data_IF_013299641715
#
_entry.id   IF_013299641715
#
_cell.length_a   1.000
_cell.length_b   1.000
_cell.length_c   1.000
_cell.angle_alpha   90.00
_cell.angle_beta   90.00
_cell.angle_gamma   90.00
#
_symmetry.space_group_name_H-M   'P 1'
#
loop_
_entity.id
_entity.type
_entity.pdbx_description
1 polymer ?
#
# COMPACT_ATOMS: atom_id res chain seq x y z
N UNK A 1 16.92 -25.55 -49.28
CA UNK A 1 15.54 -25.30 -48.32
C UNK A 1 16.08 -25.08 -46.92
N UNK A 2 15.91 -23.64 -46.94
CA UNK A 2 16.40 -22.80 -45.57
C UNK A 2 16.15 -23.55 -44.12
N UNK A 3 17.23 -24.17 -43.34
CA UNK A 3 17.19 -24.88 -42.17
C UNK A 3 16.14 -24.26 -41.19
N UNK A 4 16.22 -23.08 -41.22
CA UNK A 4 15.62 -22.24 -40.16
C UNK A 4 14.12 -21.38 -40.67
N UNK A 5 13.59 -21.62 -42.16
CA UNK A 5 12.59 -21.49 -42.43
C UNK A 5 11.16 -21.43 -41.97
N UNK A 6 10.26 -20.30 -41.42
CA UNK A 6 9.19 -21.09 -40.48
C UNK A 6 9.36 -20.78 -38.78
N UNK A 7 10.53 -20.88 -38.58
CA UNK A 7 10.83 -21.40 -37.34
C UNK A 7 10.78 -19.77 -36.03
N UNK A 8 10.79 -19.72 -35.15
CA UNK A 8 10.25 -18.38 -34.44
C UNK A 8 11.80 -17.84 -33.64
N UNK A 9 12.44 -16.83 -33.42
CA UNK A 9 13.47 -16.73 -32.96
C UNK A 9 12.88 -15.69 -31.82
N UNK A 10 13.34 -16.02 -30.73
CA UNK A 10 12.88 -15.41 -29.57
C UNK A 10 14.15 -14.42 -28.49
N UNK A 11 13.83 -13.36 -27.99
CA UNK A 11 14.76 -12.60 -27.71
C UNK A 11 13.65 -11.79 -26.44
N UNK A 12 15.17 -12.02 -25.35
CA UNK A 12 14.45 -11.83 -23.74
C UNK A 12 15.46 -10.92 -23.06
N UNK A 13 14.81 -9.91 -22.57
CA UNK A 13 15.87 -8.98 -22.24
C UNK A 13 15.10 -8.99 -20.65
N UNK A 14 16.06 -7.93 -19.82
CA UNK A 14 15.34 -7.01 -18.87
C UNK A 14 15.69 -5.23 -18.85
N UNK A 15 14.74 -4.94 -18.43
CA UNK A 15 15.42 -3.33 -18.30
C UNK A 15 14.68 -2.47 -17.13
N UNK A 16 15.38 -1.65 -16.75
CA UNK A 16 14.90 -1.01 -15.51
C UNK A 16 14.07 0.59 -15.95
N UNK A 17 12.76 0.46 -15.29
CA UNK A 17 12.01 1.98 -15.89
C UNK A 17 12.65 3.04 -14.90
N UNK A 18 12.96 4.10 -15.86
CA UNK A 18 13.30 5.29 -15.38
C UNK A 18 12.50 6.52 -15.13
N UNK A 19 12.62 7.05 -14.73
CA UNK A 19 11.71 8.54 -14.53
C UNK A 19 10.28 8.35 -15.53
N UNK A 20 9.96 7.32 -15.32
CA UNK A 20 8.75 7.08 -16.11
C UNK A 20 7.59 7.85 -14.90
N UNK A 21 6.22 8.17 -15.80
CA UNK A 21 5.45 8.96 -14.93
C UNK A 21 3.94 8.90 -15.11
N UNK A 22 2.99 9.16 -14.44
CA UNK A 22 1.64 8.92 -15.15
C UNK A 22 1.18 9.70 -16.55
N UNK A 23 1.97 10.81 -16.27
CA UNK A 23 2.28 12.02 -17.85
C UNK A 23 3.22 11.64 -18.78
N UNK A 24 3.69 10.70 -18.48
CA UNK A 24 4.96 10.28 -19.61
C UNK A 24 5.41 9.10 -18.95
N UNK A 25 4.76 8.08 -19.71
CA UNK A 25 4.59 6.91 -19.64
C UNK A 25 6.39 6.17 -19.92
N UNK A 26 6.73 4.92 -19.32
CA UNK A 26 7.53 4.56 -20.22
C UNK A 26 7.48 3.34 -21.28
N UNK A 27 8.11 3.81 -22.33
CA UNK A 27 8.01 2.93 -23.92
C UNK A 27 8.94 1.88 -24.04
N UNK A 28 8.48 0.73 -24.42
CA UNK A 28 9.42 -0.61 -24.48
C UNK A 28 9.24 -0.78 -26.11
N UNK A 29 9.65 -0.32 -26.94
CA UNK A 29 9.90 -0.83 -28.60
C UNK A 29 10.80 -1.60 -29.09
N UNK A 30 11.01 -2.49 -29.80
CA UNK A 30 11.37 -3.47 -30.71
C UNK A 30 11.67 -2.99 -32.33
N UNK A 31 12.68 -3.01 -32.57
CA UNK A 31 12.56 -2.65 -34.03
C UNK A 31 13.17 -3.80 -34.83
N UNK A 32 12.98 -4.73 -35.76
CA UNK A 32 13.49 -5.62 -36.69
C UNK A 32 13.91 -5.07 -37.89
N UNK A 33 14.82 -4.77 -37.93
CA UNK A 33 15.65 -4.97 -39.33
C UNK A 33 16.12 -6.07 -40.11
N UNK A 34 16.01 -6.23 -41.67
CA UNK A 34 16.82 -7.68 -42.54
C UNK A 34 17.70 -6.95 -43.41
N UNK A 35 18.53 -7.33 -43.23
CA UNK A 35 19.88 -7.23 -43.77
C UNK A 35 20.55 -8.37 -44.83
N UNK A 36 20.75 -7.95 -46.07
CA UNK A 36 21.26 -8.95 -46.99
C UNK A 36 22.91 -8.75 -46.89
N UNK A 37 23.45 -10.29 -46.84
CA UNK A 37 24.75 -10.39 -46.99
C UNK A 37 25.14 -9.67 -48.29
N UNK A 38 26.85 -9.05 -47.71
CA UNK A 38 27.14 -8.22 -48.66
C UNK A 38 27.50 -9.24 -50.06
N UNK A 39 27.33 -8.99 -51.53
CA UNK A 39 27.42 -9.61 -52.80
C UNK A 39 26.13 -10.91 -52.28
N UNK A 40 25.59 -11.03 -51.50
CA UNK A 40 24.80 -11.85 -51.44
C UNK A 40 22.67 -10.97 -51.60
N UNK A 41 22.44 -10.21 -52.76
CA UNK A 41 21.58 -9.83 -52.64
C UNK A 41 20.40 -10.06 -53.59
N UNK A 42 19.69 -10.89 -53.20
CA UNK A 42 18.69 -11.71 -55.01
C UNK A 42 18.41 -10.42 -55.38
N UNK A 43 18.47 -10.77 -57.06
CA UNK A 43 17.78 -9.86 -58.00
C UNK A 43 16.76 -9.51 -57.50
N UNK A 44 15.95 -8.82 -57.99
CA UNK A 44 14.43 -8.40 -57.47
C UNK A 44 13.51 -8.65 -56.39
N UNK A 45 14.32 -9.08 -55.05
CA UNK A 45 13.57 -9.09 -53.87
C UNK A 45 14.05 -7.66 -52.92
N UNK A 46 13.19 -7.07 -52.59
CA UNK A 46 13.54 -5.57 -51.96
C UNK A 46 13.92 -6.55 -50.27
N UNK A 47 14.52 -5.38 -49.48
CA UNK A 47 14.75 -5.49 -48.11
C UNK A 47 13.57 -5.39 -47.49
N UNK A 48 13.17 -6.30 -46.79
CA UNK A 48 11.62 -5.97 -46.23
C UNK A 48 11.71 -4.62 -45.18
N UNK A 49 10.43 -4.06 -44.93
CA UNK A 49 10.63 -2.87 -44.31
C UNK A 49 10.85 -3.63 -43.07
N UNK A 50 11.25 -2.25 -41.85
CA UNK A 50 11.14 -3.11 -40.40
C UNK A 50 10.42 -3.39 -39.69
N UNK A 51 9.84 -4.30 -39.06
CA UNK A 51 8.90 -4.68 -38.16
C UNK A 51 9.27 -3.70 -36.95
N UNK A 52 8.15 -3.27 -36.79
CA UNK A 52 7.82 -2.37 -35.45
C UNK A 52 7.14 -3.44 -34.45
N UNK A 53 7.23 -3.03 -32.84
CA UNK A 53 5.86 -3.29 -31.79
C UNK A 53 6.52 -2.39 -30.64
N UNK A 54 5.28 -1.97 -30.23
CA UNK A 54 5.77 -0.93 -29.30
C UNK A 54 5.01 -1.53 -27.74
N UNK A 55 4.85 -1.55 -27.04
CA UNK A 55 4.47 -1.90 -24.93
C UNK A 55 4.57 -0.86 -24.59
N UNK A 56 3.53 0.10 -23.83
CA UNK A 56 3.68 1.20 -22.87
C UNK A 56 4.01 0.36 -21.56
N UNK A 57 5.09 0.95 -20.55
CA UNK A 57 4.83 0.88 -19.11
C UNK A 57 4.61 2.03 -18.30
N UNK A 58 3.19 1.84 -18.32
CA UNK A 58 2.19 3.00 -17.32
C UNK A 58 2.96 3.08 -15.78
N UNK A 59 3.10 4.17 -15.15
CA UNK A 59 2.99 3.87 -13.91
C UNK A 59 1.44 5.26 -13.41
N UNK A 60 1.23 4.81 -11.84
CA UNK A 60 -0.04 5.39 -11.41
C UNK A 60 -0.01 6.33 -10.34
N UNK A 61 -0.63 6.62 -9.77
CA UNK A 61 -0.89 7.67 -8.88
C UNK A 61 -1.51 7.29 -7.93
N UNK A 62 -1.99 7.61 -6.51
CA UNK A 62 -3.08 6.96 -5.74
C UNK A 62 -2.84 8.05 -4.67
N UNK A 63 -3.69 8.83 -4.16
CA UNK A 63 -3.85 10.21 -2.94
C UNK A 63 -3.99 9.27 -2.02
N UNK A 64 -4.11 9.87 -0.77
CA UNK A 64 -4.55 9.04 0.72
C UNK A 64 -5.04 10.32 1.10
N UNK A 65 -6.32 10.84 1.99
CA UNK A 65 -6.87 11.69 2.51
C UNK A 65 -7.01 11.02 3.91
N UNK A 66 -6.82 12.06 4.84
CA UNK A 66 -6.71 11.42 6.49
C UNK A 66 -7.87 12.49 7.04
N UNK A 67 -8.67 11.59 7.65
CA UNK A 67 -10.19 12.12 8.63
C UNK A 67 -10.24 11.88 9.79
N UNK A 68 -11.20 12.54 10.82
CA UNK A 68 -11.37 12.35 12.01
C UNK A 68 -12.56 11.35 11.56
N UNK A 69 -12.24 10.29 12.98
CA UNK A 69 -13.52 9.42 12.64
C UNK A 69 -14.79 10.29 13.50
N UNK A 70 -15.33 10.91 14.13
CA UNK A 70 -16.20 11.65 14.36
C UNK A 70 -16.30 12.30 13.51
N UNK A 71 -15.77 12.92 12.45
CA UNK A 71 -16.31 14.29 11.76
C UNK A 71 -15.58 14.17 10.20
N UNK A 72 -16.04 13.98 9.34
CA UNK A 72 -15.41 13.14 7.76
C UNK A 72 -14.83 14.13 7.26
N UNK A 73 -15.39 15.56 7.70
CA UNK A 73 -14.93 16.70 7.14
C UNK A 73 -13.98 17.72 7.49
N UNK A 74 -13.35 17.23 8.98
CA UNK A 74 -12.08 17.36 9.19
C UNK A 74 -11.42 16.39 8.70
N UNK A 75 -10.23 17.30 8.31
CA UNK A 75 -8.97 16.81 7.93
C UNK A 75 -7.93 16.69 8.90
N UNK A 76 -7.03 15.88 8.74
CA UNK A 76 -5.87 15.74 9.93
C UNK A 76 -4.76 15.84 8.83
N UNK A 77 -3.62 16.70 9.59
CA UNK A 77 -2.19 17.39 9.06
C UNK A 77 -1.67 16.20 9.77
N UNK A 78 -0.25 15.81 9.75
CA UNK A 78 0.75 15.45 10.10
C UNK A 78 0.96 13.40 10.63
N UNK A 79 -0.07 12.89 9.85
CA UNK A 79 -0.28 11.52 10.20
C UNK A 79 0.94 11.15 9.41
N UNK A 80 1.63 10.14 9.70
CA UNK A 80 3.00 9.35 8.76
C UNK A 80 2.53 8.20 7.95
N UNK A 81 3.15 7.97 6.85
CA UNK A 81 2.82 6.88 6.52
C UNK A 81 4.05 6.69 5.89
N UNK A 82 4.26 4.87 5.97
CA UNK A 82 4.79 4.25 4.79
C UNK A 82 4.53 3.08 3.58
N UNK A 83 4.96 3.01 3.21
CA UNK A 83 4.56 1.85 1.97
C UNK A 83 5.53 0.86 2.08
N UNK A 84 4.79 -0.62 1.84
CA UNK A 84 5.54 -1.94 1.72
C UNK A 84 4.65 -2.96 0.72
N UNK A 85 5.62 -3.37 0.79
CA UNK A 85 5.20 -4.88 0.24
C UNK A 85 5.66 -6.22 0.97
N UNK A 86 3.99 -6.48 1.16
CA UNK A 86 4.06 -7.58 1.99
C UNK A 86 4.81 -8.86 1.35
N UNK A 87 4.96 -9.34 -0.07
CA UNK A 87 4.85 -10.47 -0.54
C UNK A 87 7.14 -10.24 -0.73
N UNK A 88 7.44 -9.68 -1.04
CA UNK A 88 8.60 -9.27 -1.19
C UNK A 88 9.31 -9.11 0.03
N UNK A 89 8.79 -8.37 1.25
CA UNK A 89 9.00 -7.96 2.61
C UNK A 89 10.25 -7.00 1.79
N UNK A 90 9.72 -5.99 1.62
CA UNK A 90 10.55 -4.60 0.73
C UNK A 90 9.56 -3.46 1.45
N UNK A 91 10.22 -2.08 1.89
CA UNK A 91 9.85 -1.16 2.46
C UNK A 91 10.40 -0.12 1.07
N UNK A 92 9.36 1.03 0.61
CA UNK A 92 9.39 1.76 -0.28
C UNK A 92 10.48 2.81 0.35
N UNK A 93 11.33 3.69 -0.88
CA UNK A 93 12.16 4.57 -0.38
C UNK A 93 12.18 5.56 -1.95
N UNK A 94 11.52 6.64 -1.47
CA UNK A 94 11.76 7.75 -2.38
C UNK A 94 12.84 8.32 -2.84
N UNK A 95 13.89 8.32 -3.72
CA UNK A 95 14.38 9.71 -4.26
C UNK A 95 13.70 10.73 -5.20
N UNK A 96 13.89 11.62 -4.56
CA UNK A 96 13.90 12.93 -5.36
C UNK A 96 14.42 13.56 -5.99
N UNK A 97 15.91 12.80 -5.96
CA UNK A 97 17.19 13.09 -7.63
C UNK A 97 16.80 12.66 -8.66
N UNK A 98 16.06 11.83 -8.44
CA UNK A 98 16.26 10.76 -9.30
C UNK A 98 14.62 10.54 -9.51
N UNK A 99 13.71 10.65 -9.12
CA UNK A 99 11.73 10.59 -9.04
C UNK A 99 12.03 9.00 -9.65
N UNK A 100 12.60 8.27 -8.32
CA UNK A 100 12.67 6.61 -8.78
C UNK A 100 12.04 6.40 -7.09
N UNK A 101 11.26 5.31 -6.65
CA UNK A 101 11.54 3.79 -5.77
C UNK A 101 12.39 3.09 -5.50
N UNK A 102 13.28 3.21 -4.90
CA UNK A 102 14.06 2.31 -4.41
C UNK A 102 13.49 1.34 -3.54
N UNK A 103 13.88 0.19 -2.83
CA UNK A 103 14.10 -0.62 -1.78
C UNK A 103 14.44 -0.77 -0.62
N UNK A 104 14.29 -1.33 0.26
CA UNK A 104 15.17 -1.69 1.59
C UNK A 104 14.60 -2.73 2.64
N UNK A 105 15.32 -3.79 3.34
CA UNK A 105 14.25 -4.48 4.04
C UNK A 105 14.38 -3.49 5.41
N UNK A 106 14.99 -2.62 5.53
CA UNK A 106 15.15 -2.27 6.63
C UNK A 106 13.47 -0.66 7.33
N UNK A 107 12.71 -1.00 7.91
CA UNK A 107 11.68 -0.14 7.95
C UNK A 107 12.26 1.34 8.27
N UNK A 108 13.26 1.10 8.95
CA UNK A 108 13.74 2.68 9.31
C UNK A 108 14.06 3.82 8.35
N UNK A 109 14.70 2.65 7.62
CA UNK A 109 15.33 3.65 6.21
C UNK A 109 13.66 3.90 5.05
N UNK A 110 13.01 3.12 5.24
CA UNK A 110 11.89 3.43 4.41
C UNK A 110 11.19 5.09 4.11
N UNK A 111 10.77 5.65 3.12
CA UNK A 111 10.67 6.88 3.58
C UNK A 111 9.21 7.24 4.13
N UNK A 112 8.84 8.02 5.06
CA UNK A 112 7.94 8.42 5.62
C UNK A 112 7.09 9.45 5.16
N UNK A 113 6.11 9.25 4.64
CA UNK A 113 4.79 10.26 4.26
C UNK A 113 4.50 11.12 5.14
N UNK A 114 4.26 12.36 5.25
CA UNK A 114 3.54 13.13 6.19
C UNK A 114 2.20 13.80 5.77
N UNK A 115 1.45 13.94 5.87
CA UNK A 115 -0.21 14.41 5.73
C UNK A 115 -0.06 16.02 5.80
N UNK A 116 -0.31 16.52 4.81
CA UNK A 116 -0.85 17.99 4.47
C UNK A 116 -1.65 18.98 5.33
N UNK A 117 -1.57 20.24 5.22
CA UNK A 117 -2.36 20.83 5.73
C UNK A 117 -4.10 20.89 5.25
N UNK A 118 -4.10 19.94 3.97
CA UNK A 118 -5.46 19.11 3.27
C UNK A 118 -5.66 17.98 3.97
N UNK A 119 -4.75 17.44 4.60
CA UNK A 119 -4.59 16.34 5.04
C UNK A 119 -4.71 15.06 4.08
N UNK A 120 -3.89 15.38 3.25
CA UNK A 120 -3.64 14.24 2.01
C UNK A 120 -2.14 14.01 1.79
N UNK A 121 -1.90 12.78 1.01
CA UNK A 121 -0.21 12.55 0.75
C UNK A 121 -0.92 11.99 -0.99
N UNK A 122 0.53 12.37 -2.03
CA UNK A 122 0.34 11.90 -3.16
C UNK A 122 1.24 10.38 -2.88
N UNK A 123 1.22 9.26 -3.21
CA UNK A 123 1.88 9.16 -3.69
C UNK A 123 1.58 8.27 -5.38
N UNK A 124 3.08 8.72 -6.12
CA UNK A 124 3.32 8.83 -7.34
C UNK A 124 4.60 7.37 -7.79
N UNK A 125 4.04 7.58 -8.92
CA UNK A 125 4.77 6.40 -9.84
C UNK A 125 5.13 5.43 -9.44
N UNK A 126 3.46 4.64 -9.08
CA UNK A 126 3.36 3.61 -8.79
C UNK A 126 3.64 2.00 -9.55
N UNK A 127 4.01 1.47 -9.80
CA UNK A 127 3.95 0.43 -11.11
C UNK A 127 2.81 -0.53 -10.50
N UNK A 128 2.37 -1.51 -11.51
CA UNK A 128 1.33 -2.62 -11.29
C UNK A 128 1.68 -3.46 -10.15
N UNK A 129 1.08 -3.65 -9.21
CA UNK A 129 1.34 -4.54 -8.09
C UNK A 129 0.64 -4.36 -6.42
N UNK A 130 0.92 -5.33 -5.88
CA UNK A 130 0.26 -4.99 -4.74
C UNK A 130 0.89 -4.35 -3.47
N UNK A 131 0.39 -3.47 -2.94
CA UNK A 131 1.35 -2.52 -1.84
C UNK A 131 0.42 -2.70 -1.04
N UNK A 132 0.87 -2.39 0.69
CA UNK A 132 0.45 -1.89 2.07
C UNK A 132 0.65 -1.12 2.54
N UNK A 133 -0.17 0.10 2.76
CA UNK A 133 0.31 1.43 3.35
C UNK A 133 0.01 1.32 4.61
N UNK A 134 1.12 1.65 5.42
CA UNK A 134 0.87 1.52 7.36
C UNK A 134 1.19 2.76 7.43
N UNK A 135 -0.05 3.34 8.49
CA UNK A 135 0.04 4.59 9.60
C UNK A 135 1.18 4.03 10.66
N UNK A 136 2.45 5.12 10.40
CA UNK A 136 3.30 4.99 11.44
C UNK A 136 3.31 5.60 12.56
N UNK A 137 3.05 7.07 12.37
CA UNK A 137 2.99 7.97 13.34
C UNK A 137 1.34 8.39 13.54
N UNK A 138 0.65 8.28 14.32
CA UNK A 138 -0.77 9.16 15.03
C UNK A 138 -0.42 10.62 14.93
N UNK A 139 -1.35 11.55 14.59
CA UNK A 139 -1.53 13.21 14.82
C UNK A 139 -1.64 13.42 16.26
N UNK A 140 -1.07 13.82 17.00
CA UNK A 140 -1.60 14.51 17.94
C UNK A 140 -2.62 15.29 18.54
N UNK A 141 -3.30 14.43 19.54
CA UNK A 141 -5.10 14.81 19.75
C UNK A 141 -5.67 14.02 19.41
N UNK A 142 -5.07 13.16 18.93
CA UNK A 142 -6.00 11.31 18.73
C UNK A 142 -5.53 10.08 18.91
N UNK A 143 -5.92 9.03 19.15
CA UNK A 143 -6.18 7.77 19.71
C UNK A 143 -5.11 7.31 19.02
N UNK A 144 -3.96 7.15 19.77
CA UNK A 144 -2.09 6.58 19.36
C UNK A 144 -2.33 4.96 19.41
N UNK A 145 -3.32 3.94 19.96
CA UNK A 145 -2.93 2.96 20.07
C UNK A 145 -3.54 2.37 18.88
N UNK A 146 -4.19 2.66 18.07
CA UNK A 146 -4.74 2.73 16.10
C UNK A 146 -3.98 2.97 15.35
N UNK A 147 -3.72 2.06 14.46
CA UNK A 147 -2.94 2.81 13.61
C UNK A 147 -3.66 1.81 12.29
N UNK A 148 -4.10 2.01 11.29
CA UNK A 148 -4.64 1.72 10.66
C UNK A 148 -3.77 1.44 9.08
N UNK A 149 -4.35 0.11 8.53
CA UNK A 149 -3.31 -0.04 7.33
C UNK A 149 -4.28 -0.81 5.91
N UNK A 150 -3.95 -0.02 4.87
CA UNK A 150 -4.82 -0.62 4.11
C UNK A 150 -3.87 -1.37 2.48
N UNK A 151 -4.42 -2.24 1.82
CA UNK A 151 -3.86 -2.98 0.66
C UNK A 151 -4.37 -1.64 -0.15
N UNK A 152 -2.92 -1.45 -1.35
CA UNK A 152 -3.50 -0.89 -2.39
C UNK A 152 -2.75 -2.00 -3.53
N UNK A 153 -4.16 -1.98 -4.31
CA UNK A 153 -3.89 -3.12 -5.42
C UNK A 153 -3.89 -2.23 -7.01
N UNK A 154 -2.60 -2.22 -7.70
CA UNK A 154 -2.88 -1.93 -8.82
C UNK A 154 -2.51 -3.01 -10.17
N UNK A 155 -3.43 -3.46 -11.04
CA UNK A 155 -3.27 -4.28 -12.07
C UNK A 155 -2.72 -3.46 -13.56
N UNK A 156 -2.22 -4.20 -13.98
CA UNK A 156 -1.61 -4.04 -15.39
C UNK A 156 -2.02 -3.09 -16.20
N UNK A 157 -4.01 -3.51 -16.62
CA UNK A 157 -4.67 -2.45 -16.92
C UNK A 157 -4.61 -0.90 -16.33
N UNK A 158 -4.46 -1.07 -15.09
CA UNK A 158 -4.16 0.10 -14.57
C UNK A 158 -5.48 0.35 -13.23
N UNK A 159 -6.21 -0.52 -13.29
CA UNK A 159 -7.17 -0.51 -11.95
C UNK A 159 -6.94 -0.23 -10.87
N UNK A 160 -7.33 0.19 -9.91
CA UNK A 160 -6.99 0.60 -8.31
C UNK A 160 -8.41 -0.08 -7.78
N UNK A 161 -7.60 -1.12 -6.98
CA UNK A 161 -8.08 -1.31 -5.52
C UNK A 161 -7.79 -0.94 -4.36
N UNK A 162 -8.57 -0.21 -3.50
CA UNK A 162 -7.84 -0.04 -2.20
C UNK A 162 -9.21 -0.72 -0.68
N UNK A 163 -8.61 -1.39 -0.38
CA UNK A 163 -9.00 -2.38 1.00
C UNK A 163 -8.28 -2.31 2.03
N UNK A 164 -9.20 -1.78 3.55
CA UNK A 164 -8.25 -1.76 4.44
C UNK A 164 -8.05 -3.43 5.08
N UNK A 165 -7.03 -3.39 5.69
CA UNK A 165 -6.36 -4.44 6.36
C UNK A 165 -6.78 -4.91 7.75
N UNK A 166 -5.81 -4.19 8.28
CA UNK A 166 -5.53 -4.65 10.13
C UNK A 166 -6.83 -3.71 10.76
N UNK A 167 -7.37 -2.66 9.95
CA UNK A 167 -8.49 -2.02 10.58
C UNK A 167 -9.67 -1.92 9.55
N UNK A 168 -10.31 -2.65 8.46
CA UNK A 168 -10.76 -2.04 7.58
C UNK A 168 -12.02 -1.08 7.47
N UNK A 169 -12.80 -0.64 8.85
CA UNK A 169 -13.69 0.27 9.50
C UNK A 169 -12.65 1.56 8.69
N UNK A 170 -11.75 1.95 9.32
CA UNK A 170 -10.92 2.95 9.37
C UNK A 170 -10.66 3.32 7.92
N UNK A 171 -10.73 2.34 6.73
CA UNK A 171 -10.28 2.79 5.55
C UNK A 171 -11.81 2.70 4.77
N UNK A 172 -11.40 4.32 3.97
CA UNK A 172 -12.99 3.83 2.95
C UNK A 172 -12.16 2.89 1.44
N UNK A 173 -13.50 2.16 1.08
CA UNK A 173 -12.86 1.00 -0.23
C UNK A 173 -12.86 1.63 -1.35
N UNK A 174 -12.28 1.60 -2.29
CA UNK A 174 -12.31 1.86 -3.91
C UNK A 174 -11.95 0.72 -4.16
N UNK A 175 -12.80 0.57 -5.07
CA UNK A 175 -13.39 -0.66 -6.30
C UNK A 175 -13.03 -0.74 -7.50
N UNK A 176 -12.20 -1.28 -8.13
CA UNK A 176 -11.93 -1.11 -9.60
C UNK A 176 -11.52 0.00 -10.01
N UNK A 177 -11.12 1.81 -9.68
CA UNK A 177 -11.43 2.45 -10.08
C UNK A 177 -10.33 2.67 -11.54
N UNK A 178 -10.33 3.50 -12.31
CA UNK A 178 -9.30 3.57 -13.79
C UNK A 178 -8.61 5.09 -13.28
N UNK A 179 -7.37 4.58 -12.49
CA UNK A 179 -6.32 5.00 -12.40
C UNK A 179 -5.72 5.70 -13.70
N UNK A 180 -5.81 5.46 -14.79
CA UNK A 180 -5.60 6.07 -16.02
C UNK A 180 -5.96 7.32 -16.07
N UNK A 181 -7.35 7.45 -16.16
CA UNK A 181 -8.22 8.79 -16.40
C UNK A 181 -8.39 9.60 -15.04
N UNK A 182 -8.49 9.00 -13.91
CA UNK A 182 -8.69 9.34 -12.66
C UNK A 182 -7.45 9.33 -11.53
N UNK A 183 -7.30 9.78 -10.37
CA UNK A 183 -6.28 9.81 -9.53
C UNK A 183 -7.15 9.01 -7.90
N UNK A 184 -7.20 7.59 -7.75
CA UNK A 184 -7.48 7.28 -6.70
C UNK A 184 -7.84 7.89 -5.25
N UNK A 185 -8.80 8.03 -4.33
CA UNK A 185 -8.14 8.74 -3.19
C UNK A 185 -8.53 7.68 -2.10
N UNK A 186 -7.56 6.58 -1.33
CA UNK A 186 -7.78 6.16 0.04
C UNK A 186 -7.99 7.43 0.70
N UNK A 187 -9.59 7.13 1.56
CA UNK A 187 -10.02 7.94 2.76
C UNK A 187 -9.50 7.05 3.87
N UNK A 188 -8.77 7.63 5.10
CA UNK A 188 -8.21 7.15 6.23
C UNK A 188 -8.53 7.72 7.38
N UNK A 189 -9.25 7.16 8.49
CA UNK A 189 -9.65 7.64 9.52
C UNK A 189 -9.25 7.68 10.47
N UNK A 190 -8.73 8.15 11.82
CA UNK A 190 -8.10 8.33 13.03
C UNK A 190 -9.15 8.38 13.64
N UNK A 191 -8.93 7.67 14.79
CA UNK A 191 -9.81 7.82 15.98
C UNK A 191 -10.00 8.68 17.01
N UNK A 192 -10.67 9.70 17.32
CA UNK A 192 -10.41 11.03 18.45
C UNK A 192 -10.75 10.56 19.56
N UNK A 193 -12.24 9.39 19.83
CA UNK A 193 -11.52 8.42 21.09
C UNK A 193 -12.41 7.07 21.04
N UNK A 194 -12.72 6.92 22.06
CA UNK A 194 -12.95 5.45 22.36
C UNK A 194 -14.14 4.89 21.88
N UNK A 195 -15.32 5.98 21.32
CA UNK A 195 -16.55 5.51 21.58
C UNK A 195 -16.56 5.52 19.83
N UNK A 196 -15.94 6.02 19.24
CA UNK A 196 -15.33 5.83 17.55
C UNK A 196 -14.66 4.56 17.45
N UNK A 197 -14.80 3.84 18.28
CA UNK A 197 -14.38 2.31 18.15
C UNK A 197 -15.32 1.57 17.32
N UNK A 198 -15.18 1.35 16.17
CA UNK A 198 -16.12 0.19 15.65
C UNK A 198 -16.92 -0.89 16.46
N UNK A 199 -18.25 -0.75 17.36
CA UNK A 199 -18.96 -1.69 18.13
C UNK A 199 -19.33 -2.99 17.28
N UNK A 200 -18.12 -3.74 18.11
CA UNK A 200 -18.73 -4.82 17.65
C UNK A 200 -20.42 -5.32 17.84
N UNK A 201 -21.37 -5.39 16.87
CA UNK A 201 -22.54 -5.52 17.51
C UNK A 201 -23.66 -5.29 16.66
N UNK A 202 -23.48 -4.98 15.19
CA UNK A 202 -24.58 -5.17 14.14
C UNK A 202 -23.82 -6.06 12.93
N UNK A 203 -24.52 -6.54 12.95
CA UNK A 203 -24.18 -6.89 11.17
C UNK A 203 -23.26 -7.19 10.09
N UNK A 204 -22.84 -8.10 10.07
CA UNK A 204 -21.60 -8.90 9.15
C UNK A 204 -20.34 -8.65 9.58
N UNK A 205 -20.04 -9.79 9.96
CA UNK A 205 -18.15 -10.76 9.91
C UNK A 205 -17.54 -9.95 9.46
N UNK A 206 -17.16 -8.18 9.52
CA UNK A 206 -16.31 -7.52 8.86
C UNK A 206 -15.55 -6.83 9.88
N UNK A 207 -16.12 -6.45 10.99
CA UNK A 207 -16.04 -5.17 12.29
C UNK A 207 -15.80 -6.01 13.86
N UNK A 208 -14.55 -6.77 13.85
CA UNK A 208 -14.39 -7.22 15.10
C UNK A 208 -13.18 -6.34 15.80
N UNK A 209 -13.89 -5.19 16.06
CA UNK A 209 -12.48 -4.10 16.58
C UNK A 209 -13.03 -4.44 18.34
N UNK A 210 -14.17 -3.72 18.85
CA UNK A 210 -14.32 -3.60 20.46
C UNK A 210 -14.26 -5.06 21.09
N UNK A 211 -14.49 -6.14 20.66
CA UNK A 211 -14.50 -7.57 21.44
C UNK A 211 -13.29 -7.82 21.85
N UNK A 212 -12.10 -7.88 21.27
CA UNK A 212 -10.85 -8.13 21.57
C UNK A 212 -10.11 -6.73 23.13
N UNK A 213 -10.57 -5.84 22.62
CA UNK A 213 -10.16 -4.80 23.48
C UNK A 213 -10.57 -4.37 24.48
N UNK A 214 -12.34 -4.57 24.49
CA UNK A 214 -12.62 -4.32 25.69
C UNK A 214 -12.28 -5.68 26.99
N UNK A 215 -12.26 -6.75 26.42
CA UNK A 215 -11.84 -7.80 27.21
C UNK A 215 -10.22 -7.49 27.42
N UNK A 216 -9.46 -6.94 27.28
CA UNK A 216 -7.86 -6.95 27.70
C UNK A 216 -8.13 -6.11 28.28
N UNK A 217 -8.62 -4.56 28.09
CA UNK A 217 -9.03 -3.43 29.31
C UNK A 217 -9.40 -4.36 30.63
N UNK A 218 -10.87 -4.74 30.48
CA UNK A 218 -11.50 -5.53 31.62
C UNK A 218 -10.54 -6.41 32.23
N UNK A 219 -9.74 -7.06 31.59
CA UNK A 219 -8.56 -8.20 31.92
C UNK A 219 -7.45 -7.04 33.58
N UNK A 220 -7.16 -6.29 32.93
CA UNK A 220 -6.05 -5.36 33.27
C UNK A 220 -7.12 -4.92 35.00
N UNK A 221 -8.06 -4.09 34.63
CA UNK A 221 -9.28 -3.77 35.48
C UNK A 221 -9.01 -4.85 36.70
N UNK A 222 -9.34 -6.19 36.20
CA UNK A 222 -9.57 -7.27 37.46
C UNK A 222 -8.16 -7.47 38.12
N UNK A 223 -6.98 -7.89 37.29
CA UNK A 223 -5.56 -7.88 37.70
C UNK A 223 -5.39 -6.75 38.86
N UNK A 224 -5.51 -5.93 38.89
CA UNK A 224 -5.45 -4.69 39.55
C UNK A 224 -6.04 -4.89 40.98
N UNK A 225 -7.86 -5.34 40.94
CA UNK A 225 -8.66 -5.47 41.81
C UNK A 225 -7.66 -6.78 42.65
N UNK A 226 -7.39 -8.03 42.13
CA UNK A 226 -6.77 -8.68 42.52
C UNK A 226 -5.76 -9.18 43.03
N UNK A 227 -4.86 -7.95 43.34
CA UNK A 227 -3.78 -8.11 43.94
C UNK A 227 -3.58 -7.15 45.60
N UNK A 228 -4.91 -6.88 45.70
CA UNK A 228 -4.87 -6.20 47.24
C UNK A 228 -6.05 -6.59 47.62
N UNK A 229 -5.93 -7.86 47.77
CA UNK A 229 -5.98 -9.01 49.03
C UNK A 229 -4.79 -9.73 49.48
N UNK A 230 -4.02 -9.59 49.85
CA UNK A 230 -2.54 -10.06 50.78
C UNK A 230 -3.71 -9.95 52.59
N UNK A 231 -3.59 -11.42 52.58
CA UNK A 231 -4.29 -11.89 54.00
C UNK A 231 -3.19 -11.16 55.53
N UNK A 232 -4.13 -10.44 56.09
CA UNK A 232 -4.00 -9.80 57.44
C UNK A 232 -5.02 -10.07 58.10
N UNK A 233 -4.86 -11.09 59.19
CA UNK A 233 -6.10 -11.12 60.01
C UNK A 233 -6.43 -12.59 59.60
N UNK A 234 -5.61 -13.74 59.90
CA UNK A 234 -5.77 -14.61 60.33
C UNK A 234 -5.67 -14.43 62.15
N UNK A 235 -7.19 -14.13 62.39
CA UNK A 235 -7.69 -14.30 63.86
C UNK A 235 -6.60 -14.88 65.26
N UNK A 236 -5.91 -15.14 66.21
CA UNK A 236 -6.01 -15.57 67.48
C UNK A 236 -6.86 -15.63 67.98
N UNK A 237 -8.10 -16.60 68.47
CA UNK A 237 -9.28 -16.82 68.65
C UNK A 237 -8.90 -16.94 70.69
N UNK A 238 -10.01 -16.45 71.09
CA UNK A 238 -9.43 -16.24 72.92
C UNK A 238 -9.89 -17.30 73.36
N UNK A 239 -9.03 -17.85 74.76
CA UNK A 239 -9.01 -18.85 75.90
C UNK A 239 -9.97 -18.71 76.39
N UNK A 240 -10.83 -19.68 76.31
CA UNK A 240 -12.16 -19.72 77.26
C UNK A 240 -11.41 -20.16 78.93
N UNK A 241 -11.68 -19.52 79.67
CA UNK A 241 -11.19 -20.25 81.15
C UNK A 241 -12.13 -21.47 81.35
#
# INVERSE_FOLDING_TARGET
MDTYQGKQVTVTYQGKVVNASKANQGLNQILITSNWLPNVVPPDVPTPNPGTDETPVPTYDVNLKKISAADGNKVIQGAKFKLHNDSLNQWYVWNTGSNQWTFTTDESKATEFSTNASGVINFTRLGAGTYTVKETQVPTGYFSFVKPSFTLKITDDGHVTITGKDQPGLTGTVNNADGKTTTPTAVVKNIDNITQLPQTGATTMAVMLVGAFAIILVATASGFAAYRVRHENLGDGPAIA
#
